data_IF_400931119368
#
_entry.id   IF_400931119368
#
_cell.length_a   1.000
_cell.length_b   1.000
_cell.length_c   1.000
_cell.angle_alpha   90.00
_cell.angle_beta   90.00
_cell.angle_gamma   90.00
#
_symmetry.space_group_name_H-M   'P 1'
#
loop_
_entity.id
_entity.type
_entity.pdbx_description
1 polymer ?
#
# COMPACT_ATOMS: atom_id res chain seq x y z
N UNK A 1 4.21 -6.91 31.10
CA UNK A 1 3.72 -6.62 30.16
C UNK A 1 3.54 -7.91 28.79
N UNK A 2 2.89 -8.62 28.84
CA UNK A 2 2.72 -9.70 28.11
C UNK A 2 2.96 -9.70 26.15
N UNK A 3 3.99 -10.12 25.54
CA UNK A 3 4.52 -10.27 24.53
C UNK A 3 3.42 -10.77 23.57
N UNK A 4 2.22 -9.73 22.73
CA UNK A 4 1.70 -10.07 21.58
C UNK A 4 2.03 -11.25 20.81
N UNK A 5 2.31 -12.55 20.96
CA UNK A 5 2.19 -12.73 19.72
C UNK A 5 1.05 -12.91 18.77
N UNK A 6 1.14 -11.85 18.46
CA UNK A 6 0.05 -11.66 17.53
C UNK A 6 0.75 -12.05 15.82
N UNK A 7 -0.31 -13.46 15.87
CA UNK A 7 -0.34 -14.44 14.49
C UNK A 7 -0.75 -13.86 13.77
N UNK A 8 -1.54 -12.40 13.70
CA UNK A 8 -2.80 -11.84 13.29
C UNK A 8 -1.90 -10.94 11.74
N UNK A 9 -2.17 -11.21 10.92
CA UNK A 9 -1.67 -10.43 9.69
C UNK A 9 -2.61 -9.50 9.31
N UNK A 10 -1.63 -8.21 9.97
CA UNK A 10 -2.60 -6.81 10.04
C UNK A 10 -3.32 -6.21 9.03
N UNK A 11 -2.97 -6.46 7.42
CA UNK A 11 -4.25 -6.40 6.38
C UNK A 11 -5.16 -6.95 6.51
N UNK A 12 -5.70 -8.43 7.01
CA UNK A 12 -6.60 -9.12 6.90
C UNK A 12 -7.74 -8.55 8.54
N UNK A 13 -6.62 -8.17 9.81
CA UNK A 13 -7.57 -7.58 10.55
C UNK A 13 -7.87 -6.34 10.12
N UNK A 14 -7.54 -5.40 9.23
CA UNK A 14 -7.90 -4.50 8.37
C UNK A 14 -9.31 -4.89 7.47
N UNK A 15 -9.52 -5.61 7.01
CA UNK A 15 -10.67 -6.25 6.16
C UNK A 15 -11.98 -6.55 7.23
N UNK A 16 -11.48 -7.38 8.43
CA UNK A 16 -12.05 -7.56 9.12
C UNK A 16 -13.07 -6.42 10.10
N UNK A 17 -11.86 -5.47 10.58
CA UNK A 17 -12.62 -4.24 10.93
C UNK A 17 -13.36 -3.61 9.99
N UNK A 18 -13.54 -3.12 8.73
CA UNK A 18 -14.33 -2.46 7.70
C UNK A 18 -15.41 -3.55 7.80
N UNK A 19 -15.75 -5.12 7.33
CA UNK A 19 -16.62 -5.84 7.71
C UNK A 19 -17.78 -6.10 8.46
N UNK A 20 -16.86 -5.29 9.87
CA UNK A 20 -17.84 -5.11 11.08
C UNK A 20 -18.32 -4.36 11.12
N UNK A 21 -17.51 -3.01 10.67
CA UNK A 21 -18.45 -1.68 11.11
C UNK A 21 -18.99 -1.14 9.81
N UNK A 22 -18.80 -1.89 8.35
CA UNK A 22 -19.83 -1.78 7.33
C UNK A 22 -20.08 -2.60 6.95
N UNK A 23 -20.58 -3.80 7.12
CA UNK A 23 -21.52 -5.36 6.65
C UNK A 23 -21.53 -5.11 5.42
N UNK A 24 -21.00 -5.78 4.74
CA UNK A 24 -21.56 -6.08 3.20
C UNK A 24 -20.78 -4.34 2.18
N UNK A 25 -19.41 -3.92 2.68
CA UNK A 25 -19.12 -2.84 1.93
C UNK A 25 -18.41 -3.86 1.00
N UNK A 26 -17.86 -4.64 1.03
CA UNK A 26 -16.98 -5.27 0.22
C UNK A 26 -18.21 -5.62 -1.31
N UNK A 27 -19.36 -6.21 -1.00
CA UNK A 27 -20.17 -6.04 -2.34
C UNK A 27 -20.65 -4.67 -2.40
N UNK A 28 -20.97 -3.75 -2.11
CA UNK A 28 -21.36 -2.19 -2.44
C UNK A 28 -20.47 -1.39 -3.19
N UNK A 29 -18.84 -2.05 -2.61
CA UNK A 29 -17.86 -1.46 -3.46
C UNK A 29 -17.78 -1.89 -4.66
N UNK A 30 -17.76 -3.67 -5.02
CA UNK A 30 -17.19 -4.40 -6.29
C UNK A 30 -16.43 -4.54 -6.39
N UNK A 31 -15.86 -4.93 -7.51
CA UNK A 31 -14.51 -5.64 -7.95
C UNK A 31 -14.68 -5.43 -9.69
N UNK A 32 -13.44 -5.05 -10.57
CA UNK A 32 -13.52 -4.72 -11.80
C UNK A 32 -12.27 -5.55 -13.05
N UNK A 33 -12.31 -6.69 -12.70
CA UNK A 33 -11.35 -7.70 -13.79
C UNK A 33 -10.82 -6.64 -14.22
N UNK A 34 -11.20 -5.52 -15.13
CA UNK A 34 -10.04 -4.72 -16.11
C UNK A 34 -8.92 -4.15 -15.19
N UNK A 35 -9.27 -3.71 -14.14
CA UNK A 35 -8.32 -3.16 -13.37
C UNK A 35 -7.12 -4.28 -12.96
N UNK A 36 -7.38 -5.46 -12.42
CA UNK A 36 -6.38 -6.66 -12.42
C UNK A 36 -5.62 -6.67 -13.81
N UNK A 37 -6.14 -6.70 -15.33
CA UNK A 37 -5.55 -6.94 -16.72
C UNK A 37 -4.84 -5.46 -16.77
N UNK A 38 -5.22 -4.70 -16.49
CA UNK A 38 -4.55 -3.28 -17.08
C UNK A 38 -3.23 -3.10 -16.04
N UNK A 39 -3.67 -3.84 -14.45
CA UNK A 39 -2.74 -3.39 -13.27
C UNK A 39 -2.58 -2.23 -12.65
N UNK A 40 -4.00 -1.63 -12.86
CA UNK A 40 -3.99 -0.32 -12.63
C UNK A 40 -5.35 0.18 -12.33
N UNK A 41 -5.51 0.69 -11.04
CA UNK A 41 -6.87 0.73 -10.48
C UNK A 41 -7.74 2.27 -11.22
N UNK A 42 -8.43 2.02 -12.18
CA UNK A 42 -9.64 2.84 -12.27
C UNK A 42 -10.96 3.33 -11.43
N UNK A 43 -10.58 4.40 -10.49
CA UNK A 43 -11.17 4.83 -9.25
C UNK A 43 -12.88 5.45 -9.86
N UNK A 44 -13.27 5.83 -11.15
CA UNK A 44 -14.13 5.62 -11.96
C UNK A 44 -15.26 4.27 -11.70
N UNK A 45 -14.70 3.47 -11.70
CA UNK A 45 -15.45 2.45 -11.80
C UNK A 45 -15.76 1.74 -10.26
N UNK A 46 -15.26 2.18 -9.33
CA UNK A 46 -15.82 2.54 -8.13
C UNK A 46 -16.55 3.45 -7.11
N UNK A 47 -16.94 4.62 -7.91
CA UNK A 47 -17.63 5.53 -7.44
C UNK A 47 -19.29 5.46 -6.92
N UNK A 48 -19.49 4.58 -7.83
CA UNK A 48 -21.26 4.13 -7.53
C UNK A 48 -21.23 3.73 -6.53
N UNK A 49 -20.36 2.46 -6.17
CA UNK A 49 -20.18 1.25 -5.08
C UNK A 49 -19.99 2.39 -4.02
N UNK A 50 -18.92 3.09 -4.35
CA UNK A 50 -18.75 4.05 -2.82
C UNK A 50 -19.50 5.22 -2.76
N UNK A 51 -20.18 5.73 -3.20
CA UNK A 51 -21.84 6.63 -2.94
C UNK A 51 -22.73 5.87 -2.55
N UNK A 52 -22.76 4.51 -2.45
CA UNK A 52 -24.08 4.00 -2.15
C UNK A 52 -23.45 3.42 -0.81
N UNK A 53 -22.31 3.38 -0.56
CA UNK A 53 -21.74 2.55 0.96
C UNK A 53 -21.67 3.94 2.05
N UNK A 54 -21.42 5.01 1.45
CA UNK A 54 -21.50 6.21 1.82
C UNK A 54 -23.07 6.88 2.27
N UNK A 55 -24.05 6.90 1.40
CA UNK A 55 -25.03 7.05 1.91
C UNK A 55 -25.74 6.03 2.97
N UNK A 56 -25.56 4.59 2.76
CA UNK A 56 -26.00 3.69 3.58
C UNK A 56 -25.98 3.73 5.30
N UNK A 57 -24.39 4.51 5.43
CA UNK A 57 -23.30 4.58 6.49
C UNK A 57 -23.96 5.74 7.07
N UNK A 58 -24.25 6.98 6.57
CA UNK A 58 -24.23 8.18 6.58
C UNK A 58 -22.85 9.17 7.01
N UNK A 59 -21.90 8.46 5.98
CA UNK A 59 -20.64 8.90 6.19
C UNK A 59 -20.53 10.84 5.12
N UNK A 60 -20.74 11.66 5.81
CA UNK A 60 -21.03 13.07 5.32
C UNK A 60 -19.93 14.19 5.23
N UNK A 61 -18.86 13.83 5.90
CA UNK A 61 -17.64 14.33 6.43
C UNK A 61 -16.76 14.59 4.55
N UNK A 62 -16.62 15.60 3.76
CA UNK A 62 -16.02 15.14 2.49
C UNK A 62 -14.42 14.66 2.28
N UNK A 63 -13.63 15.22 3.36
CA UNK A 63 -12.25 14.94 3.71
C UNK A 63 -12.67 13.40 4.14
N UNK A 64 -13.15 13.11 4.86
CA UNK A 64 -13.25 11.73 5.83
C UNK A 64 -13.68 10.70 4.61
N UNK A 65 -14.60 11.12 3.58
CA UNK A 65 -15.36 10.59 2.46
C UNK A 65 -13.86 10.19 1.28
N UNK A 66 -13.34 11.12 0.97
CA UNK A 66 -12.18 10.85 0.03
C UNK A 66 -11.26 9.84 0.53
N UNK A 67 -10.55 10.32 2.05
CA UNK A 67 -9.62 9.30 2.68
C UNK A 67 -9.92 8.32 2.86
N UNK A 68 -11.47 7.35 3.41
CA UNK A 68 -12.06 6.41 3.51
C UNK A 68 -12.43 5.88 1.89
N UNK A 69 -12.71 6.48 1.12
CA UNK A 69 -12.65 5.87 -0.52
C UNK A 69 -11.66 5.28 -0.73
N UNK A 70 -10.61 6.27 -0.85
CA UNK A 70 -9.11 5.21 -1.21
C UNK A 70 -8.67 4.17 -0.29
N UNK A 71 -8.97 4.53 0.78
CA UNK A 71 -8.41 3.06 1.61
C UNK A 71 -9.86 2.00 1.85
N UNK A 72 -10.58 2.07 1.62
CA UNK A 72 -11.45 0.90 1.10
C UNK A 72 -11.22 0.60 -0.49
N UNK A 73 -11.21 1.47 -1.35
CA UNK A 73 -10.86 0.70 -2.69
C UNK A 73 -9.20 0.07 -2.51
N UNK A 74 -8.11 0.96 -2.01
CA UNK A 74 -7.03 -0.20 -1.51
C UNK A 74 -7.48 -1.82 -1.11
N UNK A 75 -7.89 -1.57 0.16
CA UNK A 75 -8.13 -3.29 0.76
C UNK A 75 -9.33 -3.90 -0.38
N UNK A 76 -10.27 -3.26 -0.37
CA UNK A 76 -11.00 -4.12 -2.08
C UNK A 76 -9.93 -4.72 -2.56
N UNK A 77 -9.68 -3.83 -3.71
CA UNK A 77 -8.67 -4.91 -4.54
C UNK A 77 -7.41 -5.19 -3.97
N UNK A 78 -6.93 -4.65 -2.92
CA UNK A 78 -5.20 -5.54 -2.37
C UNK A 78 -6.26 -7.08 -2.08
N UNK A 79 -7.49 -7.13 -1.23
CA UNK A 79 -7.88 -8.51 -1.10
C UNK A 79 -8.09 -9.68 -2.21
N UNK A 80 -8.15 -8.89 -3.65
CA UNK A 80 -8.14 -9.67 -4.42
C UNK A 80 -6.58 -10.50 -4.75
N UNK A 81 -5.68 -10.07 -4.66
CA UNK A 81 -4.45 -10.36 -4.67
C UNK A 81 -3.83 -11.07 -3.58
N UNK A 82 -3.80 -10.29 -2.32
CA UNK A 82 -3.33 -10.25 -1.07
C UNK A 82 -2.02 -10.72 -1.15
N UNK A 83 -1.24 -9.66 -1.79
CA UNK A 83 0.30 -9.67 -1.77
C UNK A 83 0.84 -8.80 -0.80
N UNK A 84 2.04 -9.37 0.02
CA UNK A 84 2.38 -8.68 1.21
C UNK A 84 4.16 -8.98 1.11
N UNK A 85 4.54 -7.76 1.15
CA UNK A 85 6.12 -7.62 0.61
C UNK A 85 6.84 -7.47 2.45
N UNK A 86 7.41 -8.25 2.92
CA UNK A 86 8.09 -8.04 4.10
C UNK A 86 9.50 -8.39 3.98
N UNK A 87 9.79 -7.17 4.30
CA UNK A 87 11.21 -6.21 4.06
C UNK A 87 12.35 -6.64 5.39
N UNK A 88 12.87 -7.39 5.31
CA UNK A 88 14.62 -7.42 6.40
C UNK A 88 14.75 -6.32 7.18
N UNK A 89 14.95 -6.55 8.63
CA UNK A 89 14.77 -5.18 9.30
C UNK A 89 16.31 -4.40 8.95
N UNK A 90 17.50 -5.34 8.33
CA UNK A 90 18.55 -4.48 8.26
C UNK A 90 18.42 -3.31 7.18
N UNK A 91 17.46 -4.13 5.79
CA UNK A 91 17.47 -3.36 4.51
C UNK A 91 16.83 -2.15 4.70
N UNK A 92 15.82 -2.46 6.17
CA UNK A 92 14.66 -1.38 6.13
C UNK A 92 15.50 0.23 7.07
N UNK A 93 16.84 -0.21 7.65
CA UNK A 93 17.69 0.54 8.64
C UNK A 93 18.73 1.98 7.61
N UNK A 94 18.60 0.38 6.35
CA UNK A 94 20.14 1.20 5.29
C UNK A 94 18.68 2.15 4.94
N UNK A 95 17.42 2.02 4.48
CA UNK A 95 16.55 2.67 3.56
C UNK A 95 16.51 3.96 4.60
N UNK A 96 16.28 4.13 5.90
CA UNK A 96 16.02 5.18 6.68
C UNK A 96 17.76 5.93 6.56
N UNK A 97 18.58 5.33 6.61
CA UNK A 97 19.89 5.84 7.20
C UNK A 97 20.41 6.43 5.54
N UNK A 98 19.91 6.19 4.69
CA UNK A 98 20.46 6.24 3.47
C UNK A 98 19.93 7.79 2.82
N UNK A 99 20.76 8.59 2.16
CA UNK A 99 20.36 9.93 1.43
C UNK A 99 20.07 9.06 -0.25
N UNK A 100 18.85 9.50 -0.80
CA UNK A 100 18.67 8.71 -2.40
C UNK A 100 18.08 9.64 -2.88
N UNK A 101 18.82 10.26 -4.06
CA UNK A 101 18.59 11.13 -4.88
C UNK A 101 17.79 10.30 -5.80
N UNK A 102 16.02 10.85 -5.81
CA UNK A 102 15.33 10.63 -6.55
C UNK A 102 14.46 11.03 -7.78
N UNK A 103 15.79 11.31 -8.53
CA UNK A 103 16.14 11.92 -9.91
C UNK A 103 15.74 10.98 -11.08
N UNK A 104 15.05 9.85 -10.74
CA UNK A 104 14.80 8.38 -11.53
C UNK A 104 13.56 9.03 -12.13
N UNK A 105 12.88 8.19 -13.63
CA UNK A 105 11.61 8.55 -13.82
C UNK A 105 10.83 7.31 -13.09
N UNK A 106 9.23 8.33 -12.73
CA UNK A 106 8.14 8.13 -12.59
C UNK A 106 7.63 6.86 -12.60
N UNK A 107 7.84 6.49 -14.33
CA UNK A 107 7.39 5.50 -15.10
C UNK A 107 7.81 3.96 -14.22
N UNK A 108 9.18 4.08 -13.19
CA UNK A 108 9.64 2.89 -12.67
C UNK A 108 8.12 2.41 -11.84
N UNK A 109 7.52 3.26 -11.46
CA UNK A 109 6.04 2.40 -10.80
C UNK A 109 5.31 1.66 -11.53
N UNK A 110 5.31 1.70 -12.96
CA UNK A 110 4.68 0.51 -13.63
C UNK A 110 5.03 -0.55 -13.10
N UNK A 111 6.23 -1.00 -12.65
CA UNK A 111 6.71 -2.15 -12.92
C UNK A 111 6.39 -2.77 -11.82
N UNK A 112 5.31 -2.26 -10.85
CA UNK A 112 4.91 -2.57 -9.51
C UNK A 112 4.10 -3.81 -10.14
N UNK A 113 4.47 -4.85 -9.35
CA UNK A 113 3.38 -6.64 -10.09
C UNK A 113 2.52 -7.06 -9.76
N UNK A 114 2.00 -5.75 -9.27
CA UNK A 114 0.18 -5.82 -8.97
C UNK A 114 -0.28 -4.05 -9.03
N UNK A 115 -1.57 -4.16 -9.23
CA UNK A 115 -2.46 -3.17 -9.02
C UNK A 115 -2.41 -2.40 -7.19
N UNK A 116 -2.39 -3.19 -6.68
CA UNK A 116 -2.73 -3.27 -5.10
C UNK A 116 -1.89 -4.04 -4.19
N UNK A 117 -0.54 -3.53 -3.07
CA UNK A 117 0.30 -4.45 -2.34
C UNK A 117 0.32 -3.94 -0.84
N UNK A 118 0.42 -5.16 -0.40
CA UNK A 118 1.37 -4.16 1.17
C UNK A 118 2.08 -4.24 0.87
N UNK A 119 2.94 -3.73 2.48
CA UNK A 119 4.08 -3.69 2.62
C UNK A 119 4.44 -3.52 4.22
N UNK A 120 4.99 -4.28 4.32
CA UNK A 120 5.05 -4.48 5.94
C UNK A 120 6.82 -4.18 6.68
N UNK A 121 6.81 -3.08 7.36
CA UNK A 121 8.26 -2.73 7.45
C UNK A 121 8.18 -2.62 9.37
N UNK A 122 7.55 -3.33 9.47
CA UNK A 122 7.82 -3.92 11.05
C UNK A 122 8.07 -2.93 12.55
N UNK A 123 7.06 -1.68 11.96
CA UNK A 123 7.22 -0.33 13.17
C UNK A 123 8.29 0.55 12.97
N UNK A 124 8.88 0.14 11.79
CA UNK A 124 10.41 0.98 11.36
C UNK A 124 9.73 2.51 11.09
N UNK A 125 9.84 3.82 11.43
CA UNK A 125 9.59 5.21 11.36
C UNK A 125 8.46 5.22 11.64
N UNK A 126 7.93 4.72 13.32
CA UNK A 126 6.33 4.43 13.57
C UNK A 126 5.43 4.09 12.72
N UNK A 127 6.09 3.34 11.61
CA UNK A 127 5.11 2.80 10.68
C UNK A 127 4.38 1.02 10.90
N UNK A 128 3.73 0.94 11.00
CA UNK A 128 3.63 -1.11 11.00
C UNK A 128 3.64 -1.35 9.14
N UNK A 129 3.10 -0.82 8.12
CA UNK A 129 3.23 -1.30 7.04
C UNK A 129 2.72 0.01 6.19
N UNK A 130 2.46 -0.43 4.90
CA UNK A 130 1.48 0.71 4.26
C UNK A 130 1.10 -0.16 2.54
N UNK A 131 0.24 0.34 2.57
CA UNK A 131 -0.60 -0.35 1.20
C UNK A 131 -0.24 0.66 0.06
N UNK A 132 -0.13 0.37 -0.97
CA UNK A 132 0.45 1.18 -2.23
C UNK A 132 0.04 0.72 -3.46
N UNK A 133 -1.08 1.54 -4.09
CA UNK A 133 -1.99 1.53 -5.09
C UNK A 133 -1.95 2.32 -6.39
N UNK A 134 -1.46 1.77 -7.39
CA UNK A 134 -1.62 2.29 -8.70
C UNK A 134 -2.98 2.70 -8.70
N UNK A 135 -2.89 3.56 -9.81
CA UNK A 135 -4.85 4.14 -9.98
C UNK A 135 -4.79 5.30 -10.88
N UNK A 136 -5.83 5.33 -11.51
CA UNK A 136 -5.43 6.39 -12.74
C UNK A 136 -7.64 7.31 -12.48
N UNK A 137 -7.48 8.20 -12.68
CA UNK A 137 -8.89 8.86 -12.88
C UNK A 137 -9.47 8.77 -14.38
N UNK A 138 -10.30 9.16 -14.28
CA UNK A 138 -11.47 9.09 -15.82
C UNK A 138 -10.78 9.75 -16.84
N UNK A 139 -9.66 10.83 -17.09
CA UNK A 139 -9.31 11.20 -17.84
C UNK A 139 -7.98 10.79 -18.07
N UNK A 140 -7.53 9.20 -17.38
CA UNK A 140 -6.53 8.60 -17.54
C UNK A 140 -5.15 9.38 -16.79
N UNK A 141 -5.22 10.28 -16.25
CA UNK A 141 -4.23 11.17 -14.88
C UNK A 141 -3.87 9.36 -14.22
N UNK A 142 -2.70 9.52 -13.95
CA UNK A 142 -1.98 8.20 -13.26
C UNK A 142 -1.55 9.14 -11.49
N UNK A 143 -1.80 8.13 -10.82
CA UNK A 143 -1.46 8.28 -9.45
C UNK A 143 -1.07 7.17 -8.94
N UNK A 144 -0.20 7.57 -7.76
CA UNK A 144 0.31 6.54 -6.47
C UNK A 144 -0.51 6.60 -5.27
N UNK A 145 -1.42 6.03 -5.01
CA UNK A 145 -1.89 6.10 -4.15
C UNK A 145 -1.04 5.20 -2.68
N UNK A 146 -0.75 6.17 -1.60
CA UNK A 146 0.09 4.95 -0.53
C UNK A 146 -0.51 5.64 0.59
N UNK A 147 -1.07 4.43 1.15
CA UNK A 147 -1.52 4.64 2.74
C UNK A 147 -0.96 4.18 3.86
N UNK A 148 -0.17 5.16 4.96
CA UNK A 148 0.58 4.09 5.90
C UNK A 148 -0.58 3.71 7.26
N UNK A 149 0.08 2.68 8.01
CA UNK A 149 -0.59 2.14 8.74
C UNK A 149 0.01 2.28 9.94
N UNK A 150 -0.14 3.24 11.30
CA UNK A 150 0.59 3.14 12.60
C UNK A 150 -0.50 2.49 13.70
N UNK A 151 0.72 2.71 14.64
CA UNK A 151 -0.12 1.34 15.69
C UNK A 151 -1.53 1.81 16.03
N UNK A 152 -2.00 2.89 16.27
CA UNK A 152 -3.08 3.39 17.17
C UNK A 152 -4.27 4.04 16.32
N UNK A 153 -3.63 4.86 15.28
CA UNK A 153 -4.42 5.22 14.57
C UNK A 153 -4.25 5.02 13.17
N UNK A 154 -5.49 5.34 12.17
CA UNK A 154 -5.59 5.24 10.59
C UNK A 154 -4.98 6.63 10.06
N UNK A 155 -3.67 6.46 9.25
CA UNK A 155 -3.33 6.81 8.16
C UNK A 155 -3.14 8.01 7.94
N UNK A 156 -1.52 8.44 7.25
CA UNK A 156 -1.63 9.55 6.23
C UNK A 156 -1.81 8.77 5.00
N UNK A 157 -2.33 9.15 4.52
CA UNK A 157 -2.41 8.85 2.75
C UNK A 157 -2.23 9.84 2.12
N UNK A 158 -1.35 9.33 1.31
CA UNK A 158 -0.86 10.13 0.27
C UNK A 158 -1.44 9.81 -1.30
N UNK A 159 -1.34 10.85 -1.95
CA UNK A 159 -2.02 10.77 -3.65
C UNK A 159 -0.87 11.31 -4.07
N UNK A 160 0.31 10.42 -4.94
CA UNK A 160 1.30 11.29 -5.61
C UNK A 160 0.58 11.28 -7.35
N UNK A 161 0.92 12.16 -7.46
CA UNK A 161 0.27 12.42 -9.32
C UNK A 161 1.49 12.51 -9.80
N UNK A 162 1.69 11.20 -10.82
CA UNK A 162 2.50 10.68 -12.00
C UNK A 162 2.46 11.90 -13.08
N UNK A 163 1.41 12.45 -13.66
CA UNK A 163 1.72 12.89 -14.78
C UNK A 163 2.31 13.96 -14.82
N UNK A 164 3.18 14.40 -15.64
CA UNK A 164 3.96 15.28 -16.21
C UNK A 164 5.07 16.22 -14.84
N UNK A 165 5.18 14.98 -14.44
CA UNK A 165 6.59 15.17 -13.73
C UNK A 165 7.72 14.36 -14.47
N UNK A 166 9.06 15.05 -14.13
CA UNK A 166 9.67 14.49 -15.00
C UNK A 166 10.54 13.26 -14.05
N UNK A 167 10.66 13.85 -13.12
CA UNK A 167 11.58 13.30 -12.17
C UNK A 167 10.22 12.48 -10.57
N UNK A 168 10.55 11.84 -9.94
CA UNK A 168 10.40 11.20 -8.37
C UNK A 168 10.55 12.39 -7.44
N UNK A 169 11.67 13.34 -7.61
CA UNK A 169 11.61 14.24 -6.76
C UNK A 169 10.79 15.51 -7.23
N UNK A 170 10.28 15.60 -8.33
CA UNK A 170 8.91 16.56 -9.19
C UNK A 170 7.67 16.18 -8.17
N UNK A 171 7.35 14.71 -8.42
CA UNK A 171 6.35 14.44 -6.89
C UNK A 171 6.43 15.07 -6.14
N UNK A 172 7.65 14.70 -5.11
CA UNK A 172 7.64 14.66 -4.02
C UNK A 172 7.61 16.45 -3.33
N UNK A 173 7.80 17.16 -4.17
CA UNK A 173 7.83 18.38 -4.25
C UNK A 173 6.48 19.03 -4.58
N UNK A 174 5.74 18.68 -5.73
CA UNK A 174 4.37 18.81 -5.82
C UNK A 174 3.71 18.33 -5.06
N UNK A 175 3.65 17.53 -4.40
CA UNK A 175 2.60 16.96 -2.90
C UNK A 175 3.24 17.43 -2.06
N UNK A 176 4.58 18.05 -1.63
CA UNK A 176 4.95 19.04 -0.74
C UNK A 176 4.19 20.66 -0.64
N UNK A 177 4.73 20.66 -1.71
CA UNK A 177 4.14 22.52 -2.30
C UNK A 177 2.52 22.68 -2.00
N UNK A 178 1.65 21.48 -2.87
CA UNK A 178 0.09 21.25 -2.46
C UNK A 178 -0.48 21.30 -1.17
N UNK A 179 0.61 21.12 -0.25
CA UNK A 179 0.07 20.72 1.24
C UNK A 179 0.39 21.88 2.19
N UNK A 180 -0.10 23.06 1.46
CA UNK A 180 0.08 24.37 2.22
C UNK A 180 -0.52 24.69 3.72
N UNK A 181 -0.84 23.51 4.06
CA UNK A 181 -1.44 23.97 5.60
C UNK A 181 -1.31 22.93 6.54
N UNK A 182 -0.04 21.98 6.29
CA UNK A 182 0.78 21.38 6.78
C UNK A 182 1.84 23.04 8.00
N UNK A 183 0.92 23.06 8.92
CA UNK A 183 1.64 24.34 9.73
C UNK A 183 2.33 23.97 10.58
N UNK A 184 2.93 23.09 10.84
CA UNK A 184 3.56 22.01 12.15
C UNK A 184 5.06 21.44 11.56
N UNK A 185 6.41 22.11 11.20
CA UNK A 185 7.27 21.58 10.72
C UNK A 185 7.67 20.30 11.31
N UNK A 186 7.37 19.68 12.41
CA UNK A 186 8.03 18.46 12.80
C UNK A 186 6.43 17.44 12.02
N UNK A 187 5.23 17.89 11.54
CA UNK A 187 4.53 16.99 11.02
C UNK A 187 5.01 16.46 9.29
N UNK A 188 5.65 17.66 8.79
CA UNK A 188 5.72 17.44 7.68
C UNK A 188 7.33 16.50 7.42
N UNK A 189 8.31 16.67 8.43
CA UNK A 189 9.27 16.11 8.61
C UNK A 189 9.18 14.42 8.76
N UNK A 190 8.19 14.36 9.64
CA UNK A 190 7.57 12.86 9.88
C UNK A 190 7.08 12.15 8.61
N UNK A 191 6.27 13.02 7.79
CA UNK A 191 5.40 12.52 6.72
C UNK A 191 6.88 12.71 5.50
N UNK A 192 7.38 13.18 5.14
CA UNK A 192 8.86 13.55 4.29
C UNK A 192 10.00 11.68 4.60
N UNK A 193 9.85 11.48 6.24
CA UNK A 193 10.92 10.15 6.71
C UNK A 193 9.89 8.81 5.78
N UNK A 194 8.76 8.90 6.11
CA UNK A 194 7.76 8.11 5.80
C UNK A 194 7.28 7.49 4.26
N UNK A 195 7.26 9.06 3.73
CA UNK A 195 7.17 9.23 2.05
C UNK A 195 8.59 8.27 1.73
N UNK A 196 9.75 8.50 2.00
CA UNK A 196 11.47 8.31 1.72
C UNK A 196 11.13 6.90 1.91
N UNK A 197 11.04 6.42 2.74
CA UNK A 197 11.00 4.98 3.55
C UNK A 197 10.27 4.29 2.23
N UNK A 198 8.99 4.48 2.14
CA UNK A 198 7.77 4.00 1.19
C UNK A 198 8.56 3.48 -0.29
N UNK A 199 8.76 5.25 -0.62
CA UNK A 199 9.56 5.26 -1.84
C UNK A 199 10.66 3.90 -2.54
N UNK A 200 12.05 3.81 -1.27
CA UNK A 200 12.76 3.47 -1.05
C UNK A 200 12.37 1.48 -1.53
N UNK A 201 11.06 1.34 -0.42
CA UNK A 201 10.25 -0.24 -0.32
C UNK A 201 10.05 -0.03 -2.59
N UNK A 202 9.47 0.67 -2.57
CA UNK A 202 8.95 0.53 -3.96
C UNK A 202 9.95 0.40 -5.39
N UNK A 203 10.99 1.28 -4.97
CA UNK A 203 12.14 1.61 -5.97
C UNK A 203 12.54 -0.34 -6.00
N UNK A 204 12.67 -0.50 -4.62
CA UNK A 204 13.54 -2.09 -4.88
C UNK A 204 12.57 -3.18 -5.16
N UNK A 205 11.46 -3.27 -4.88
CA UNK A 205 10.28 -4.28 -5.98
C UNK A 205 10.42 -3.80 -7.33
N UNK A 206 10.46 -2.80 -7.61
CA UNK A 206 10.85 -2.33 -8.60
C UNK A 206 12.10 -2.91 -9.81
N UNK A 207 13.04 -2.93 -8.99
CA UNK A 207 14.51 -3.45 -9.60
C UNK A 207 14.79 -4.67 -9.90
N UNK A 208 14.96 -5.11 -11.13
CA UNK A 208 15.37 -6.08 -11.98
C UNK A 208 16.18 -7.26 -11.28
N UNK A 209 16.91 -6.16 -10.24
CA UNK A 209 17.61 -7.54 -9.48
C UNK A 209 17.29 -7.56 -8.14
N UNK A 210 15.84 -7.28 -7.95
CA UNK A 210 15.64 -7.31 -6.58
C UNK A 210 15.58 -8.41 -5.81
N UNK A 211 16.19 -8.91 -4.87
CA UNK A 211 16.16 -10.20 -4.11
C UNK A 211 14.44 -10.26 -3.54
N UNK A 212 13.74 -11.00 -4.11
CA UNK A 212 12.22 -11.08 -3.79
C UNK A 212 12.00 -12.64 -4.25
N UNK A 213 11.75 -13.65 -2.89
CA UNK A 213 11.50 -14.79 -2.98
C UNK A 213 10.29 -14.96 -2.03
N UNK A 214 9.23 -16.05 -2.75
CA UNK A 214 8.08 -16.35 -1.92
C UNK A 214 8.07 -17.10 -0.63
N UNK A 215 7.48 -16.39 0.95
CA UNK A 215 7.87 -17.32 1.60
C UNK A 215 6.99 -18.83 1.70
N UNK A 216 8.30 -19.47 1.71
CA UNK A 216 7.53 -20.86 1.49
C UNK A 216 7.06 -21.62 3.02
N UNK A 217 6.54 -21.13 4.24
CA UNK A 217 5.82 -21.21 5.58
C UNK A 217 4.52 -21.05 5.71
N UNK A 218 3.93 -20.08 5.07
CA UNK A 218 2.53 -20.01 4.67
C UNK A 218 1.51 -21.19 4.00
N UNK A 219 2.61 -22.00 3.03
CA UNK A 219 1.58 -23.34 2.11
C UNK A 219 1.48 -24.40 3.36
N UNK A 220 2.13 -24.43 4.20
CA UNK A 220 2.12 -25.30 5.53
C UNK A 220 0.73 -25.08 6.57
N UNK A 221 0.46 -23.49 6.75
CA UNK A 221 -0.18 -23.36 8.15
C UNK A 221 -2.09 -23.58 8.14
N UNK A 222 -2.36 -23.62 6.85
CA UNK A 222 -3.89 -23.79 6.49
C UNK A 222 -4.22 -25.09 6.07
N UNK A 223 -4.83 -25.21 7.34
CA UNK A 223 -5.40 -26.62 7.01
C UNK A 223 -6.95 -25.93 7.58
N UNK A 224 -7.96 -26.68 5.81
CA UNK A 224 -9.05 -25.81 5.66
C UNK A 224 -9.92 -26.96 7.03
N UNK A 225 -10.78 -25.93 8.19
CA UNK A 225 -11.84 -26.40 8.60
C UNK A 225 -13.28 -26.03 8.10
N UNK A 226 -14.28 -27.12 7.97
CA UNK A 226 -15.13 -26.95 7.67
C UNK A 226 -15.94 -25.88 6.66
N UNK A 227 -17.15 -26.09 5.78
CA UNK A 227 -17.48 -25.65 4.24
C UNK A 227 -17.64 -24.02 4.24
N UNK A 228 -17.69 -23.61 5.07
CA UNK A 228 -18.33 -22.21 5.74
C UNK A 228 -17.61 -21.45 5.63
N UNK A 229 -16.33 -22.07 6.60
CA UNK A 229 -15.26 -21.61 6.84
C UNK A 229 -14.08 -21.87 6.08
N UNK A 230 -14.32 -22.56 5.05
CA UNK A 230 -13.31 -22.95 3.60
C UNK A 230 -13.69 -21.51 2.95
N UNK A 231 -14.66 -20.99 2.83
CA UNK A 231 -14.75 -19.69 2.01
C UNK A 231 -14.43 -18.60 2.88
N UNK A 232 -14.64 -18.35 4.07
CA UNK A 232 -13.77 -17.53 5.15
C UNK A 232 -12.12 -17.84 4.88
N UNK A 233 -12.00 -18.66 5.01
CA UNK A 233 -10.71 -19.24 4.81
C UNK A 233 -9.65 -18.91 3.99
N UNK A 234 -10.25 -19.57 2.44
CA UNK A 234 -10.31 -18.82 1.36
C UNK A 234 -9.71 -17.71 1.07
N UNK A 235 -10.89 -16.80 1.36
CA UNK A 235 -9.87 -15.28 1.84
C UNK A 235 -9.26 -14.64 2.61
N UNK A 236 -8.64 -15.97 3.30
CA UNK A 236 -7.43 -15.47 4.08
C UNK A 236 -6.02 -15.67 3.70
N UNK A 237 -5.98 -16.69 2.77
CA UNK A 237 -4.87 -16.76 2.12
C UNK A 237 -4.34 -15.64 1.55
N UNK A 238 -2.98 -15.38 2.00
CA UNK A 238 -2.44 -14.34 1.76
C UNK A 238 -0.51 -15.10 1.62
N UNK A 239 -0.19 -13.90 -0.05
CA UNK A 239 0.74 -14.51 0.03
C UNK A 239 2.15 -13.66 0.33
N UNK A 240 2.82 -14.04 0.75
CA UNK A 240 4.16 -13.42 1.39
C UNK A 240 5.36 -13.39 0.81
N UNK A 241 6.25 -12.33 0.22
CA UNK A 241 6.92 -12.12 -0.25
C UNK A 241 8.36 -11.51 0.86
N UNK A 242 9.54 -12.06 0.57
CA UNK A 242 10.25 -11.75 1.96
C UNK A 242 11.33 -11.09 1.19
N UNK A 243 11.91 -10.27 0.96
CA UNK A 243 13.01 -8.77 0.45
C UNK A 243 13.92 -8.64 1.04
N UNK A 244 15.41 -9.32 0.49
CA UNK A 244 16.42 -9.09 0.94
C UNK A 244 17.10 -10.03 1.79
N UNK A 245 16.84 -11.37 1.73
CA UNK A 245 17.15 -12.02 2.88
C UNK A 245 18.28 -12.58 2.96
N UNK A 246 19.04 -12.62 1.76
CA UNK A 246 20.49 -12.62 1.53
C UNK A 246 21.28 -11.63 1.89
N UNK A 247 22.91 -11.87 2.18
CA UNK A 247 23.42 -10.87 2.61
C UNK A 247 23.76 -10.35 0.80
N UNK A 248 23.50 -9.35 0.50
CA UNK A 248 23.11 -8.95 -0.48
C UNK A 248 23.70 -7.09 -0.07
N UNK A 249 25.04 -6.83 -0.48
CA UNK A 249 25.50 -5.76 -0.94
C UNK A 249 24.68 -4.81 -2.20
N UNK A 250 23.75 -4.48 -2.07
CA UNK A 250 22.94 -3.27 -2.68
C UNK A 250 23.50 -2.64 -3.37
N UNK A 251 24.17 -2.85 -4.51
CA UNK A 251 25.27 -1.77 -5.75
C UNK A 251 23.90 -1.10 -6.35
N UNK A 252 24.03 -0.03 -6.09
CA UNK A 252 23.01 0.55 -6.62
C UNK A 252 23.40 1.78 -8.28
N UNK A 253 24.93 1.13 -8.28
CA UNK A 253 25.48 1.18 -9.46
C UNK A 253 25.24 1.31 -10.86
N UNK A 254 23.97 0.74 -10.96
CA UNK A 254 23.52 0.61 -12.34
C UNK A 254 22.10 0.79 -12.88
N UNK A 255 21.77 2.11 -11.91
CA UNK A 255 20.82 3.03 -12.50
C UNK A 255 20.75 4.20 -13.62
N UNK A 256 22.18 3.91 -13.86
CA UNK A 256 22.70 5.19 -14.93
C UNK A 256 23.33 4.62 -16.13
N UNK A 257 22.50 4.24 -17.38
CA UNK A 257 22.79 4.73 -19.01
C UNK A 257 22.31 4.36 -19.76
#
# INVERSE_FOLDING_TARGET
MSKYESTEILPLNMVDFFENNYPGCWNMIGFNLADIKSNSVNYGHYRNGLKILFEKYNIWDDLKRLATSLTLLMIAVWRKNKQIFCFDKEILKDFCNQEINFDMSPELFEQLPYPCIYIDVDGISGVEGFWVMKCSDDLGNKSLCINFVVSDAFMSLILLTVNGASTINDIIKNFFDSQREIKMKKKKNIMRERLKLALQCLLYICAANAEIEEDPIQKKRYRAPSSEQFIKDKVREVKKWNCGKKESKIIYSDFGS
#
